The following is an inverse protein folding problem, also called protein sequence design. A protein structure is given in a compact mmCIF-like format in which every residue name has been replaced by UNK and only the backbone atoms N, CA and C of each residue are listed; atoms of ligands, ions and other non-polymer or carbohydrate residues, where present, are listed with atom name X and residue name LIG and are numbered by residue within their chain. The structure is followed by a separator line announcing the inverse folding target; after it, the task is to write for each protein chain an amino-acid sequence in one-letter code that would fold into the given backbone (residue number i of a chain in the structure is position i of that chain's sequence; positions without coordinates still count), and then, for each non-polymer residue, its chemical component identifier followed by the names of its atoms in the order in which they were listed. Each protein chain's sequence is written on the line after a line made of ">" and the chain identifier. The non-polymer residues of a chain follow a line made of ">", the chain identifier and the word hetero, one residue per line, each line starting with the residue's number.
data_IF_260523638222
#
_entry.id   IF_260523638222
#
_cell.length_a   1.000
_cell.length_b   1.000
_cell.length_c   1.000
_cell.angle_alpha   90.00
_cell.angle_beta   90.00
_cell.angle_gamma   90.00
#
_symmetry.space_group_name_H-M   'P 1'
#
loop_
_entity.id
_entity.type
_entity.pdbx_description
1 polymer ?
#
# COMPACT_ATOMS: atom_id res chain seq x y z
N UNK A 1 -3.30 -6.41 -12.62
CA UNK A 1 -3.11 -5.22 -11.77
C UNK A 1 -3.31 -6.10 -10.40
N UNK A 2 -2.64 -5.57 -9.55
CA UNK A 2 -2.72 -6.14 -8.14
C UNK A 2 -2.86 -4.87 -6.66
N UNK A 3 -3.76 -5.36 -6.03
CA UNK A 3 -4.20 -4.35 -5.14
C UNK A 3 -2.54 -3.92 -4.28
N UNK A 4 -2.95 -2.22 -3.93
CA UNK A 4 -1.79 -1.79 -3.59
C UNK A 4 -0.93 -2.44 -2.18
N UNK A 5 -1.93 -2.87 -1.41
CA UNK A 5 -1.81 -3.30 0.56
C UNK A 5 -0.68 -5.07 -0.21
N UNK A 6 -1.66 -5.71 -1.13
CA UNK A 6 -1.05 -7.11 -1.23
C UNK A 6 0.26 -7.03 -2.05
N UNK A 7 0.49 -5.77 -3.00
CA UNK A 7 1.41 -5.68 -3.85
C UNK A 7 2.65 -5.56 -2.67
N UNK A 8 2.63 -4.86 -2.02
CA UNK A 8 3.79 -3.87 -1.13
C UNK A 8 3.90 -4.90 -0.05
N UNK A 9 3.23 -6.04 0.42
CA UNK A 9 3.12 -7.08 1.38
C UNK A 9 3.74 -8.10 0.79
N UNK A 10 3.46 -8.44 -0.32
CA UNK A 10 4.16 -9.68 -0.88
C UNK A 10 5.49 -9.26 -1.21
N UNK A 11 6.35 -7.92 -0.93
CA UNK A 11 7.87 -7.46 -1.05
C UNK A 11 8.58 -8.42 0.40
N UNK A 12 8.06 -8.89 1.20
CA UNK A 12 8.04 -9.23 2.68
C UNK A 12 8.67 -8.84 3.37
N UNK A 13 8.61 -7.18 3.61
CA UNK A 13 9.38 -6.26 4.53
C UNK A 13 8.15 -5.85 5.78
N UNK A 14 6.93 -6.34 4.92
CA UNK A 14 6.21 -5.66 6.23
C UNK A 14 4.91 -6.67 6.07
N UNK A 15 3.83 -6.21 6.91
CA UNK A 15 2.87 -7.55 7.47
C UNK A 15 1.42 -6.80 6.38
N UNK A 16 0.42 -7.24 6.10
CA UNK A 16 -0.82 -6.37 5.14
C UNK A 16 -1.25 -5.43 6.47
N UNK A 17 -1.27 -5.39 7.04
CA UNK A 17 -1.75 -4.68 8.29
C UNK A 17 -0.63 -3.82 8.60
N UNK A 18 0.53 -3.73 8.56
CA UNK A 18 1.21 -3.28 8.85
C UNK A 18 1.38 -1.98 7.46
N UNK A 19 1.09 -2.38 5.90
CA UNK A 19 0.83 -1.50 5.00
C UNK A 19 -0.12 -0.88 4.75
N UNK A 20 -1.29 -1.68 5.40
CA UNK A 20 -2.57 -0.77 5.44
C UNK A 20 -2.20 0.53 6.46
N UNK A 21 -2.12 0.19 7.85
CA UNK A 21 -1.24 1.43 8.25
C UNK A 21 -0.77 2.78 7.47
N UNK A 22 0.09 2.02 7.00
CA UNK A 22 1.00 3.39 5.98
C UNK A 22 0.12 3.93 5.04
N UNK A 23 -0.57 3.24 4.28
CA UNK A 23 -1.33 3.35 3.13
C UNK A 23 -2.22 4.92 4.10
N UNK A 24 -2.92 4.01 5.01
CA UNK A 24 -3.65 5.19 6.04
C UNK A 24 -3.23 6.40 6.19
N UNK A 25 -2.26 6.68 6.61
CA UNK A 25 -1.29 7.35 7.50
C UNK A 25 -0.51 8.62 6.04
N UNK A 26 -1.42 8.22 4.62
CA UNK A 26 -0.49 8.84 3.86
C UNK A 26 0.94 8.87 3.31
N UNK A 27 1.71 7.59 4.19
CA UNK A 27 2.94 7.23 3.73
C UNK A 27 3.28 6.63 2.70
N UNK A 28 2.31 6.11 1.88
CA UNK A 28 2.54 5.86 0.41
C UNK A 28 2.16 6.23 -0.80
N UNK A 29 3.22 6.32 -1.48
CA UNK A 29 2.91 7.17 -2.68
C UNK A 29 2.65 6.43 -4.11
N UNK A 30 1.97 6.68 -5.02
CA UNK A 30 1.89 5.98 -6.36
C UNK A 30 2.02 6.85 -7.26
N UNK A 31 2.86 7.21 -8.36
CA UNK A 31 3.01 8.00 -9.48
C UNK A 31 2.84 9.36 -8.49
N UNK A 32 3.60 9.79 -7.75
CA UNK A 32 4.22 10.78 -7.01
C UNK A 32 2.92 11.39 -6.21
N UNK A 33 1.82 10.71 -6.29
CA UNK A 33 0.45 11.06 -5.35
C UNK A 33 0.63 10.05 -4.33
N UNK A 34 -0.11 10.81 -3.19
CA UNK A 34 -0.20 10.01 -1.72
C UNK A 34 -1.43 9.19 -2.06
N UNK A 35 -1.49 7.93 -1.89
CA UNK A 35 -2.71 6.86 -1.87
C UNK A 35 -2.88 6.29 -0.46
N UNK A 36 -4.05 6.53 -0.01
CA UNK A 36 -4.41 6.21 1.44
C UNK A 36 -5.51 5.44 1.63
N UNK A 37 -5.97 4.18 0.27
CA UNK A 37 -6.86 3.39 -0.16
C UNK A 37 -5.79 1.93 -0.47
N UNK A 38 -6.36 1.06 0.76
CA UNK A 38 -5.39 -0.08 0.14
C UNK A 38 -5.58 -0.61 -0.90
N UNK A 39 -7.06 -0.90 -1.03
CA UNK A 39 -7.16 -1.75 -1.97
C UNK A 39 -6.82 -1.13 -3.30
N UNK A 40 -6.56 0.01 -3.44
CA UNK A 40 -6.28 0.88 -4.73
C UNK A 40 -5.57 -0.40 -5.68
N UNK A 41 -5.73 -0.63 -7.05
CA UNK A 41 -5.22 -1.63 -8.14
C UNK A 41 -3.88 -0.77 -9.05
N UNK A 42 -2.70 -1.20 -8.66
CA UNK A 42 -1.67 -0.67 -10.08
C UNK A 42 -1.36 -1.71 -10.46
#
# INVERSE_FOLDING_TARGET
>A
MERLDKLLASQGMLSRREVKELIARGRVTVDGRVEKRPERKV
#
